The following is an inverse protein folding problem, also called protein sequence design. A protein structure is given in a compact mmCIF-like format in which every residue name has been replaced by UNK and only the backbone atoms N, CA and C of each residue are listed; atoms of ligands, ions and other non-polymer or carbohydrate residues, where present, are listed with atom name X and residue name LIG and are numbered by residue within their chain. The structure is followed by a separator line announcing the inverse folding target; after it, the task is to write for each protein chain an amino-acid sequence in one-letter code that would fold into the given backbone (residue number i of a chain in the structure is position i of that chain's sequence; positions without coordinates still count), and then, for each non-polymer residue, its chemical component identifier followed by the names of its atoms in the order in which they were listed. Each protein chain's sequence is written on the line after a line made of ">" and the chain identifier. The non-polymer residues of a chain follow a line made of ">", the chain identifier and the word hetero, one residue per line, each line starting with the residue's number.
data_IF_986158992210
#
_entry.id   IF_986158992210
#
_cell.length_a   1.000
_cell.length_b   1.000
_cell.length_c   1.000
_cell.angle_alpha   90.00
_cell.angle_beta   90.00
_cell.angle_gamma   90.00
#
_symmetry.space_group_name_H-M   'P 1'
#
loop_
_entity.id
_entity.type
_entity.pdbx_description
1 polymer ?
#
# COMPACT_ATOMS: atom_id res chain seq x y z
N UNK A 1 1.32 -13.29 9.60
CA UNK A 1 0.66 -14.93 8.94
C UNK A 1 0.00 -14.00 8.00
N UNK A 2 0.10 -14.82 6.51
CA UNK A 2 0.27 -14.14 5.09
C UNK A 2 -1.65 -13.90 4.97
N UNK A 3 -1.77 -15.06 4.88
CA UNK A 3 -3.27 -15.43 4.84
C UNK A 3 -3.80 -14.13 5.25
N UNK A 4 -3.87 -14.02 6.99
CA UNK A 4 -4.66 -12.88 7.42
C UNK A 4 -4.20 -11.57 7.13
N UNK A 5 -2.82 -11.05 6.59
CA UNK A 5 -2.68 -9.73 6.39
C UNK A 5 -2.93 -9.56 4.92
N UNK A 6 -3.02 -10.57 3.80
CA UNK A 6 -3.13 -10.45 2.71
C UNK A 6 -1.66 -10.45 1.77
N UNK A 7 -0.35 -11.11 2.30
CA UNK A 7 0.15 -10.29 1.18
C UNK A 7 1.52 -11.26 1.89
N UNK A 8 2.87 -11.05 1.22
CA UNK A 8 4.13 -11.65 1.83
C UNK A 8 4.96 -10.88 1.58
N UNK A 9 6.27 -10.09 2.28
CA UNK A 9 7.05 -9.30 1.29
C UNK A 9 8.32 -9.84 1.18
N UNK A 10 8.46 -9.39 -0.24
CA UNK A 10 9.61 -10.58 -1.36
C UNK A 10 11.13 -9.39 -0.79
N UNK A 11 11.00 -8.14 -1.34
CA UNK A 11 11.65 -7.28 -1.31
C UNK A 11 11.37 -5.86 -1.74
N UNK A 12 12.76 -5.15 -1.37
CA UNK A 12 12.62 -3.78 -1.74
C UNK A 12 13.68 -3.54 -2.84
N UNK A 13 13.30 -3.64 -3.79
CA UNK A 13 14.12 -2.88 -5.08
C UNK A 13 14.52 -1.31 -5.21
N UNK A 14 15.91 -1.67 -5.03
CA UNK A 14 16.66 -0.21 -5.03
C UNK A 14 16.58 0.62 -3.29
N UNK A 15 15.95 0.07 -2.23
CA UNK A 15 15.98 0.66 -1.44
C UNK A 15 14.85 1.41 -1.41
N UNK A 16 15.32 2.69 -1.16
CA UNK A 16 14.60 3.64 -0.77
C UNK A 16 14.76 4.85 -2.57
N UNK A 17 13.54 4.88 -3.07
CA UNK A 17 13.49 5.16 -4.27
C UNK A 17 11.95 6.09 -4.08
N UNK A 18 12.07 7.69 -5.13
CA UNK A 18 11.07 7.44 -5.85
C UNK A 18 9.81 7.11 -6.20
N UNK A 19 8.90 6.82 -6.32
CA UNK A 19 7.91 6.47 -6.54
C UNK A 19 6.23 7.01 -6.36
N UNK A 20 5.25 6.53 -7.62
CA UNK A 20 3.68 7.25 -7.24
C UNK A 20 3.36 6.14 -6.67
N UNK A 21 2.48 6.90 -6.14
CA UNK A 21 1.05 5.66 -5.15
C UNK A 21 0.28 6.46 -6.05
N UNK A 22 -0.75 5.53 -7.02
CA UNK A 22 -1.94 5.60 -7.42
C UNK A 22 -3.23 5.34 -7.02
N UNK A 23 -4.06 6.25 -6.44
CA UNK A 23 -5.37 5.69 -5.98
C UNK A 23 -5.87 4.88 -6.92
N UNK A 24 -6.49 3.15 -6.07
CA UNK A 24 -6.72 2.12 -7.13
C UNK A 24 -8.46 2.26 -6.83
N UNK A 25 -9.16 2.67 -5.43
CA UNK A 25 -10.49 2.86 -5.41
C UNK A 25 -10.71 4.26 -4.71
N UNK A 26 -10.84 5.08 -5.40
CA UNK A 26 -11.52 6.90 -4.74
C UNK A 26 -12.35 6.86 -4.21
N UNK A 27 -13.59 5.87 -4.25
CA UNK A 27 -14.60 5.54 -3.73
C UNK A 27 -14.47 5.21 -2.16
N UNK A 28 -13.53 4.55 -1.90
CA UNK A 28 -13.39 3.72 -0.03
C UNK A 28 -12.89 4.95 0.48
N UNK A 29 -13.80 5.26 1.47
CA UNK A 29 -13.63 6.42 2.52
C UNK A 29 -12.36 6.56 2.67
N UNK A 30 -11.49 5.42 3.38
CA UNK A 30 -10.04 5.71 3.73
C UNK A 30 -9.53 6.97 2.54
N UNK A 31 -9.97 6.77 1.28
CA UNK A 31 -9.37 7.67 -0.03
C UNK A 31 -9.94 8.72 -0.15
N UNK A 32 -11.21 9.14 0.41
CA UNK A 32 -11.98 10.27 -0.12
C UNK A 32 -11.09 11.29 0.23
N UNK A 33 -11.28 12.05 -1.14
CA UNK A 33 -10.64 13.75 -1.29
C UNK A 33 -8.81 13.53 -1.33
N UNK A 34 -8.48 12.41 -1.51
CA UNK A 34 -7.03 12.00 -2.25
C UNK A 34 -6.79 11.81 -3.22
N UNK A 35 -5.69 12.28 -4.27
CA UNK A 35 -5.66 12.41 -5.21
C UNK A 35 -4.21 11.15 -5.63
N UNK A 36 -4.26 10.80 -6.82
CA UNK A 36 -2.13 10.03 -6.90
C UNK A 36 -1.14 10.99 -6.33
N UNK A 37 0.18 10.71 -5.78
CA UNK A 37 1.06 11.22 -5.16
C UNK A 37 2.22 10.43 -5.64
N UNK A 38 3.33 11.09 -4.93
CA UNK A 38 4.88 10.66 -5.08
C UNK A 38 4.80 10.78 -3.64
N UNK A 39 5.93 9.79 -3.47
CA UNK A 39 6.48 9.50 -1.99
C UNK A 39 8.29 8.84 -2.50
N UNK A 40 9.14 9.48 -1.41
CA UNK A 40 10.07 8.39 -1.49
C UNK A 40 10.84 7.59 -0.78
N UNK A 41 10.64 6.40 -0.26
CA UNK A 41 10.38 5.40 0.59
C UNK A 41 10.86 4.19 -0.14
N UNK A 42 10.80 3.04 0.71
CA UNK A 42 10.72 1.78 0.25
C UNK A 42 10.11 1.29 -0.88
N UNK A 43 9.78 0.86 -2.19
CA UNK A 43 8.77 0.42 -2.97
C UNK A 43 8.95 -1.01 -2.53
N UNK A 44 7.64 -1.72 -2.04
CA UNK A 44 7.96 -3.20 -1.67
C UNK A 44 7.53 -3.74 -3.09
N UNK A 45 8.18 -5.03 -3.42
CA UNK A 45 7.18 -6.04 -4.21
C UNK A 45 7.17 -6.98 -3.60
N UNK A 46 5.74 -7.55 -3.14
CA UNK A 46 5.47 -8.77 -2.67
C UNK A 46 4.41 -9.74 -3.12
N UNK A 47 4.44 -10.67 -2.75
CA UNK A 47 3.13 -11.70 -2.85
C UNK A 47 2.03 -11.32 -2.36
N UNK A 48 0.87 -11.24 -2.92
CA UNK A 48 -0.28 -10.53 -2.46
C UNK A 48 -1.17 -11.16 -2.86
N UNK A 49 -2.77 -11.66 -1.97
CA UNK A 49 -3.66 -12.11 -1.99
C UNK A 49 -4.77 -11.80 -3.12
N UNK A 50 -5.18 -12.40 -4.19
CA UNK A 50 -5.76 -11.55 -5.05
C UNK A 50 -7.17 -11.25 -4.66
N UNK A 51 -7.55 -11.63 -3.25
CA UNK A 51 -8.89 -11.27 -2.98
C UNK A 51 -8.59 -10.21 -2.05
N UNK A 52 -8.22 -9.43 -1.52
CA UNK A 52 -7.30 -8.07 -1.07
C UNK A 52 -8.53 -7.31 -2.30
N UNK A 53 -9.50 -6.50 -1.20
CA UNK A 53 -9.77 -5.29 -1.72
C UNK A 53 -8.56 -4.01 -2.09
N UNK A 54 -7.92 -3.89 -3.20
CA UNK A 54 -6.93 -2.77 -3.61
C UNK A 54 -7.47 -1.53 -3.29
N UNK A 55 -6.90 -0.50 -2.45
CA UNK A 55 -7.46 0.84 -2.43
C UNK A 55 -6.11 1.88 -2.78
N UNK A 56 -4.53 1.22 -2.96
CA UNK A 56 -4.17 2.11 -3.65
C UNK A 56 -3.08 0.72 -4.14
N UNK A 57 -2.16 1.49 -5.28
CA UNK A 57 -1.36 0.88 -6.11
C UNK A 57 0.07 1.78 -6.28
N UNK A 58 1.29 1.02 -6.86
CA UNK A 58 2.49 1.36 -7.39
C UNK A 58 3.13 0.45 -8.63
N UNK A 59 3.48 1.45 -9.83
CA UNK A 59 3.98 0.63 -10.79
C UNK A 59 5.82 0.93 -10.83
N UNK A 60 6.19 -0.48 -10.63
CA UNK A 60 7.65 -0.60 -10.78
C UNK A 60 8.24 -0.30 -12.22
N UNK A 61 9.11 1.01 -12.25
CA UNK A 61 9.80 1.36 -13.59
C UNK A 61 11.28 0.59 -13.77
N UNK A 62 11.44 -0.60 -12.99
CA UNK A 62 12.37 -1.39 -14.34
C UNK A 62 13.75 -0.86 -13.92
N UNK A 63 13.86 0.15 -13.79
CA UNK A 63 15.18 0.72 -13.58
C UNK A 63 16.35 -0.47 -12.96
N UNK A 64 15.99 -0.85 -11.64
CA UNK A 64 16.78 -1.70 -10.59
C UNK A 64 16.43 -3.05 -11.39
N UNK A 65 15.24 -3.66 -11.70
CA UNK A 65 15.30 -4.73 -12.42
C UNK A 65 13.88 -5.07 -13.47
N UNK A 66 14.82 -4.84 -14.77
CA UNK A 66 14.25 -4.95 -15.95
C UNK A 66 12.93 -5.84 -16.20
N UNK A 67 12.83 -6.69 -15.38
CA UNK A 67 12.13 -8.12 -15.45
C UNK A 67 10.48 -7.49 -14.93
N UNK A 68 10.48 -6.25 -14.02
CA UNK A 68 9.56 -5.78 -13.37
C UNK A 68 8.84 -4.92 -14.05
N UNK A 69 9.79 -4.41 -14.95
CA UNK A 69 9.27 -2.66 -15.14
C UNK A 69 7.92 -2.91 -15.56
N UNK A 70 6.72 -1.83 -15.27
CA UNK A 70 5.46 -2.15 -15.86
C UNK A 70 4.23 -3.05 -14.56
N UNK A 71 4.98 -3.72 -13.90
CA UNK A 71 4.60 -4.61 -12.41
C UNK A 71 3.19 -3.58 -11.62
N UNK A 72 1.89 -3.56 -11.81
CA UNK A 72 1.45 -2.98 -10.67
C UNK A 72 1.04 -3.86 -9.33
N UNK A 73 1.72 -3.13 -8.04
CA UNK A 73 2.06 -3.30 -6.97
C UNK A 73 1.30 -3.14 -5.80
N UNK A 74 -0.58 -3.60 -5.63
CA UNK A 74 -0.70 -3.05 -4.37
C UNK A 74 -0.10 -2.65 -3.29
N UNK A 75 -0.27 -1.71 -2.49
CA UNK A 75 1.03 -1.06 -1.68
C UNK A 75 -0.29 -0.33 -0.36
N UNK A 76 -1.81 -0.44 -0.86
CA UNK A 76 -2.91 -0.26 0.33
C UNK A 76 -3.77 -1.31 0.34
N UNK A 77 -4.07 -2.08 1.28
CA UNK A 77 -5.39 -2.75 1.42
C UNK A 77 -5.87 -3.26 2.26
N UNK A 78 -7.45 -3.30 1.89
CA UNK A 78 -8.72 -4.03 3.40
C UNK A 78 -8.41 -5.17 3.18
N UNK A 79 -9.13 -5.88 3.93
CA UNK A 79 -9.68 -7.23 3.90
C UNK A 79 -10.23 -7.64 4.96
N UNK A 80 -11.11 -8.99 4.74
CA UNK A 80 -11.72 -9.35 5.92
C UNK A 80 -10.96 -11.00 6.57
N UNK A 81 -10.75 -11.15 7.55
CA UNK A 81 -10.25 -12.42 8.03
C UNK A 81 -11.59 -13.03 8.59
N UNK A 82 -11.93 -14.04 8.59
CA UNK A 82 -13.52 -14.26 9.62
C UNK A 82 -13.99 -13.64 9.82
N UNK A 83 -14.23 -12.90 11.18
CA UNK A 83 -15.03 -12.06 11.49
C UNK A 83 -14.52 -10.68 11.48
N UNK A 84 -13.12 -10.71 11.26
CA UNK A 84 -12.01 -9.52 11.69
C UNK A 84 -11.84 -8.86 10.44
N UNK A 85 -11.31 -7.17 10.96
CA UNK A 85 -10.96 -6.32 9.48
C UNK A 85 -9.78 -6.03 9.47
N UNK A 86 -8.50 -6.51 8.63
CA UNK A 86 -7.60 -6.47 8.35
C UNK A 86 -7.28 -5.08 7.46
N UNK A 87 -6.72 -3.95 7.67
CA UNK A 87 -6.33 -2.80 6.89
C UNK A 87 -4.30 -3.02 6.88
N UNK A 88 -3.99 -3.35 5.83
CA UNK A 88 -2.65 -3.15 5.30
C UNK A 88 -2.04 -1.74 4.67
N UNK A 89 -0.92 -1.35 5.17
CA UNK A 89 -0.62 -0.11 4.27
C UNK A 89 1.24 -0.67 4.45
N UNK A 90 2.14 -0.80 2.81
CA UNK A 90 3.22 -0.68 3.00
C UNK A 90 3.63 0.71 2.56
N UNK A 91 3.14 2.05 2.82
CA UNK A 91 3.62 3.17 3.07
C UNK A 91 3.72 3.27 4.57
N UNK A 92 4.95 4.73 4.15
CA UNK A 92 5.36 5.24 5.73
C UNK A 92 6.09 4.51 6.38
N UNK A 93 7.14 3.82 6.02
CA UNK A 93 7.70 2.29 6.53
C UNK A 93 8.82 3.44 7.38
N UNK A 94 9.53 4.43 7.35
CA UNK A 94 10.24 5.21 8.14
C UNK A 94 9.88 6.72 8.65
N UNK A 95 10.36 6.94 9.79
CA UNK A 95 9.88 7.76 10.63
C UNK A 95 9.23 9.07 9.95
N UNK A 96 10.77 9.56 8.90
CA UNK A 96 10.06 10.64 8.32
C UNK A 96 9.12 10.83 6.80
N UNK A 97 8.50 9.54 6.84
CA UNK A 97 7.54 9.26 5.63
C UNK A 97 6.28 9.52 6.58
N UNK A 98 5.50 9.62 8.16
CA UNK A 98 4.55 9.90 8.35
C UNK A 98 4.38 11.46 8.49
N UNK A 99 5.51 11.89 8.06
CA UNK A 99 5.31 13.41 7.80
C UNK A 99 4.51 13.83 6.45
N UNK A 100 4.64 13.09 5.06
CA UNK A 100 3.92 13.08 4.16
C UNK A 100 2.01 13.41 4.51
N UNK A 101 1.37 14.07 3.96
CA UNK A 101 0.13 13.93 4.68
C UNK A 101 -0.89 12.86 3.72
N UNK A 102 -1.01 12.53 3.19
CA UNK A 102 -1.90 11.53 2.48
C UNK A 102 -1.28 9.83 2.86
N UNK A 103 -0.13 10.06 3.42
CA UNK A 103 0.44 8.61 3.68
C UNK A 103 -0.10 8.65 5.36
N UNK A 104 -0.40 9.72 5.83
CA UNK A 104 -1.06 9.47 7.74
C UNK A 104 -2.50 9.79 7.06
N UNK A 105 -2.94 10.35 6.49
CA UNK A 105 -4.51 10.30 6.24
C UNK A 105 -4.80 9.10 6.00
N UNK A 106 -4.05 7.97 5.35
CA UNK A 106 -4.48 6.51 4.96
C UNK A 106 -4.28 5.86 6.02
N UNK A 107 -3.22 6.02 6.74
CA UNK A 107 -2.98 5.21 7.74
C UNK A 107 -4.16 5.34 9.27
N UNK A 108 -4.28 6.42 9.26
CA UNK A 108 -4.95 7.00 10.46
C UNK A 108 -6.74 6.39 10.21
N UNK A 109 -7.47 6.50 8.71
CA UNK A 109 -8.49 5.77 8.32
C UNK A 109 -8.51 4.89 8.33
N UNK A 110 -7.42 4.02 8.10
CA UNK A 110 -7.43 2.92 7.71
C UNK A 110 -7.14 2.17 9.19
N UNK A 111 -7.02 2.55 9.91
CA UNK A 111 -6.34 2.05 11.55
C UNK A 111 -8.49 2.19 12.37
N UNK A 112 -8.94 3.50 12.00
CA UNK A 112 -9.90 3.70 12.15
C UNK A 112 -11.05 2.58 11.76
N UNK A 113 -10.88 2.29 10.71
CA UNK A 113 -11.94 1.28 9.89
C UNK A 113 -11.67 0.23 10.49
N UNK A 114 -10.47 -0.61 10.61
CA UNK A 114 -9.88 -1.62 10.98
C UNK A 114 -10.75 -2.61 13.15
N UNK A 115 -10.62 -0.78 13.30
CA UNK A 115 -10.89 -0.78 14.74
C UNK A 115 -12.40 -0.68 15.17
N UNK A 116 -13.31 -0.81 13.83
CA UNK A 116 -14.85 -0.61 13.99
C UNK A 116 -15.47 -2.29 14.12
N UNK A 117 -16.31 -1.76 15.31
CA UNK A 117 -16.75 -3.24 15.37
C UNK A 117 -17.72 -3.93 14.21
#
# INVERSE_FOLDING_TARGET
>A
CQFMVGGQWVAHPGGIVPYAVNIADPRDPVMEGLHDFRLESEQYYMHVDPSNHVLATTTFSGTVHPWIQGVEMPVVWKRHWGAGRVFYSALGHAPHEFEHPETFTIMTRGMLWAARD
#
